data_IF_336891710036
#
_entry.id   IF_336891710036
#
_cell.length_a   1.000
_cell.length_b   1.000
_cell.length_c   1.000
_cell.angle_alpha   90.00
_cell.angle_beta   90.00
_cell.angle_gamma   90.00
#
_symmetry.space_group_name_H-M   'P 1'
#
loop_
_entity.id
_entity.type
_entity.pdbx_description
1 polymer ?
#
# COMPACT_ATOMS: atom_id res chain seq x y z
N UNK A 1 -1.64 11.86 -20.21
CA UNK A 1 -1.56 10.27 -19.54
C UNK A 1 -3.49 10.83 -19.13
N UNK A 2 -4.69 10.13 -18.95
CA UNK A 2 -5.36 10.26 -18.39
C UNK A 2 -5.32 10.18 -16.91
N UNK A 3 -6.32 10.95 -16.34
CA UNK A 3 -5.74 11.37 -14.53
C UNK A 3 -6.44 9.76 -13.97
N UNK A 4 -5.81 9.62 -12.80
CA UNK A 4 -6.74 8.10 -12.20
C UNK A 4 -8.27 8.69 -11.37
N UNK A 5 -8.73 7.66 -11.89
CA UNK A 5 -10.00 7.87 -11.06
C UNK A 5 -9.76 7.36 -9.83
N UNK A 6 -10.20 8.04 -8.67
CA UNK A 6 -10.02 7.92 -7.33
C UNK A 6 -11.26 7.77 -6.58
N UNK A 7 -11.47 6.68 -5.75
CA UNK A 7 -13.14 6.69 -5.03
C UNK A 7 -12.49 6.86 -3.85
N UNK A 8 -13.42 7.66 -3.13
CA UNK A 8 -12.87 8.27 -1.83
C UNK A 8 -13.81 7.08 -0.94
N UNK A 9 -13.86 6.53 0.35
CA UNK A 9 -14.95 5.79 1.29
C UNK A 9 -14.46 6.43 2.62
N UNK A 10 -14.95 6.85 3.31
CA UNK A 10 -14.96 7.78 4.67
C UNK A 10 -16.17 8.06 5.22
N UNK A 11 -16.84 7.53 6.60
CA UNK A 11 -17.54 8.07 6.82
C UNK A 11 -17.50 9.72 7.97
N UNK A 12 -16.76 10.27 8.31
CA UNK A 12 -16.43 11.09 9.05
C UNK A 12 -16.59 12.00 8.30
N UNK A 13 -17.30 12.86 8.13
CA UNK A 13 -17.74 14.52 7.07
C UNK A 13 -16.21 15.37 7.06
N UNK A 14 -15.86 15.42 8.29
CA UNK A 14 -14.55 16.50 8.02
C UNK A 14 -13.39 15.91 7.25
N UNK A 15 -13.20 14.77 7.51
CA UNK A 15 -11.73 14.10 7.17
C UNK A 15 -11.87 13.64 5.79
N UNK A 16 -13.39 13.55 5.41
CA UNK A 16 -13.61 12.82 4.13
C UNK A 16 -13.78 14.26 3.46
N UNK A 17 -14.17 15.58 3.47
CA UNK A 17 -14.17 16.45 2.54
C UNK A 17 -12.88 17.20 2.49
N UNK A 18 -11.95 17.07 3.58
CA UNK A 18 -10.28 17.69 3.38
C UNK A 18 -9.76 16.14 2.54
N UNK A 19 -10.12 14.79 2.48
CA UNK A 19 -9.45 14.32 1.53
C UNK A 19 -9.65 14.76 0.08
N UNK A 20 -10.95 15.12 -0.18
CA UNK A 20 -11.96 15.48 -1.34
C UNK A 20 -11.20 16.63 -2.03
N UNK A 21 -11.14 17.72 -1.19
CA UNK A 21 -10.17 19.13 -1.18
C UNK A 21 -9.10 19.03 -1.89
N UNK A 22 -7.79 17.89 -1.21
CA UNK A 22 -6.62 17.57 -1.37
C UNK A 22 -6.45 17.33 -2.30
N UNK A 23 -7.35 15.53 -2.82
CA UNK A 23 -7.10 14.89 -4.18
C UNK A 23 -7.48 15.47 -5.37
N UNK A 24 -8.52 16.47 -4.97
CA UNK A 24 -9.04 17.22 -6.71
C UNK A 24 -8.06 18.39 -6.40
N UNK A 25 -7.22 18.88 -5.80
CA UNK A 25 -5.89 19.59 -6.00
C UNK A 25 -4.73 19.14 -6.65
N UNK A 26 -5.00 17.71 -6.88
CA UNK A 26 -3.26 17.43 -7.49
C UNK A 26 -3.72 16.86 -8.61
N UNK A 27 -2.42 17.45 -9.34
CA UNK A 27 -2.79 17.08 -11.23
C UNK A 27 -2.74 15.87 -11.20
N UNK A 28 -3.24 14.85 -11.88
CA UNK A 28 -3.51 13.59 -12.14
C UNK A 28 -3.96 13.00 -11.40
N UNK A 29 -4.80 13.22 -10.66
CA UNK A 29 -6.11 12.60 -10.05
C UNK A 29 -7.62 13.21 -10.39
N UNK A 30 -8.25 12.51 -10.45
CA UNK A 30 -9.93 12.77 -10.34
C UNK A 30 -10.66 11.75 -9.49
N UNK A 31 -11.57 12.95 -8.49
CA UNK A 31 -12.36 12.21 -7.53
C UNK A 31 -13.78 11.87 -7.98
N UNK A 32 -13.72 10.23 -8.67
CA UNK A 32 -14.63 10.25 -9.59
C UNK A 32 -16.34 9.32 -8.48
N UNK A 33 -16.13 9.61 -7.06
CA UNK A 33 -17.53 9.24 -6.28
C UNK A 33 -16.58 9.20 -4.68
N UNK A 34 -17.90 9.73 -4.07
CA UNK A 34 -17.39 9.35 -2.22
C UNK A 34 -18.55 8.92 -1.84
N UNK A 35 -18.02 7.36 -1.13
CA UNK A 35 -18.90 6.83 0.04
C UNK A 35 -18.88 7.08 1.43
N UNK A 36 -20.06 6.68 2.22
CA UNK A 36 -20.10 6.39 3.42
C UNK A 36 -19.97 5.39 4.39
N UNK A 37 -20.00 4.50 3.49
CA UNK A 37 -20.13 3.20 4.12
C UNK A 37 -19.81 1.48 3.05
N UNK A 38 -19.96 0.28 2.96
CA UNK A 38 -18.91 -0.38 2.86
C UNK A 38 -19.98 -0.59 1.68
N UNK A 39 -21.24 -0.96 1.55
CA UNK A 39 -22.16 -1.36 0.37
C UNK A 39 -22.48 -0.28 -0.26
N UNK A 40 -22.58 0.96 -0.24
CA UNK A 40 -22.44 2.59 -1.22
C UNK A 40 -20.81 2.56 -2.11
N UNK A 41 -19.53 1.73 -1.15
CA UNK A 41 -18.85 1.86 -1.86
C UNK A 41 -18.50 1.15 -3.06
N UNK A 42 -18.64 -0.72 -2.85
CA UNK A 42 -18.91 -1.54 -3.92
C UNK A 42 -19.98 -0.95 -4.85
N UNK A 43 -20.98 -0.60 -4.99
CA UNK A 43 -21.86 0.24 -5.29
C UNK A 43 -21.24 0.83 -6.80
N UNK A 44 -20.71 2.09 -5.80
CA UNK A 44 -19.82 2.53 -6.51
C UNK A 44 -18.67 2.82 -7.53
N UNK A 45 -18.04 1.68 -6.93
CA UNK A 45 -16.95 1.08 -7.84
C UNK A 45 -17.13 0.37 -8.93
N UNK A 46 -18.44 -0.31 -8.81
CA UNK A 46 -18.45 -1.22 -10.18
C UNK A 46 -19.53 -0.34 -10.71
N UNK A 47 -19.90 1.25 -10.61
CA UNK A 47 -20.57 2.07 -11.65
C UNK A 47 -19.28 2.83 -12.10
N UNK A 48 -18.19 3.63 -11.28
CA UNK A 48 -17.77 3.95 -11.57
C UNK A 48 -16.08 3.68 -12.25
N UNK A 49 -15.61 2.60 -12.08
CA UNK A 49 -14.10 1.68 -12.18
C UNK A 49 -13.40 2.85 -11.79
N UNK A 50 -13.05 2.69 -11.02
CA UNK A 50 -11.84 3.84 -10.21
C UNK A 50 -10.70 2.58 -10.62
N UNK A 51 -9.13 3.67 -10.90
CA UNK A 51 -8.16 3.03 -10.64
C UNK A 51 -7.28 2.60 -9.46
N UNK A 52 -8.14 3.68 -8.30
CA UNK A 52 -7.65 3.38 -6.58
C UNK A 52 -8.84 3.35 -6.09
N UNK A 53 -9.05 3.20 -4.65
CA UNK A 53 -10.07 3.08 -3.50
C UNK A 53 -9.40 4.13 -2.40
N UNK A 54 -9.64 4.64 -2.35
CA UNK A 54 -9.08 5.12 -0.75
C UNK A 54 -10.29 5.04 0.41
N UNK A 55 -9.87 4.05 1.50
CA UNK A 55 -10.74 3.44 2.18
C UNK A 55 -10.40 3.27 3.65
N UNK A 56 -11.50 3.79 4.68
CA UNK A 56 -11.18 3.44 5.87
C UNK A 56 -10.94 1.80 6.47
N UNK A 57 -10.91 1.30 7.22
CA UNK A 57 -11.52 0.33 7.88
C UNK A 57 -13.09 0.11 8.55
N UNK A 58 -13.18 1.07 9.82
CA UNK A 58 -13.70 1.14 10.14
C UNK A 58 -15.08 2.03 9.69
N UNK A 59 -16.23 1.04 9.04
CA UNK A 59 -17.53 2.01 8.30
C UNK A 59 -18.58 1.34 9.25
N UNK A 60 -19.70 2.13 8.95
CA UNK A 60 -21.14 1.92 9.59
C UNK A 60 -21.60 0.68 8.37
N UNK A 61 -22.59 0.39 9.40
CA UNK A 61 -23.47 -1.13 8.80
C UNK A 61 -22.90 -2.33 8.69
N UNK A 62 -23.08 -3.12 7.98
CA UNK A 62 -22.74 -4.57 8.21
C UNK A 62 -21.13 -4.74 7.38
N UNK A 63 -20.88 -4.18 6.35
CA UNK A 63 -19.68 -4.78 6.01
C UNK A 63 -18.60 -3.49 6.17
N UNK A 64 -17.06 -3.55 7.23
CA UNK A 64 -16.41 -3.23 6.80
C UNK A 64 -15.40 -2.87 5.17
N UNK A 65 -14.31 -1.56 5.60
CA UNK A 65 -13.64 -1.53 4.27
C UNK A 65 -13.12 -2.43 3.64
N UNK A 66 -12.70 -3.46 4.53
CA UNK A 66 -11.62 -4.94 4.21
C UNK A 66 -12.89 -5.71 3.45
N UNK A 67 -13.93 -6.04 4.16
CA UNK A 67 -14.75 -6.67 3.13
C UNK A 67 -15.51 -5.92 2.06
N UNK A 68 -15.35 -4.80 1.94
CA UNK A 68 -15.54 -4.01 0.57
C UNK A 68 -14.52 -4.02 -0.37
N UNK A 69 -13.43 -3.72 0.36
CA UNK A 69 -12.06 -3.69 -0.56
C UNK A 69 -12.24 -5.05 -1.26
N UNK A 70 -12.45 -6.53 -0.66
CA UNK A 70 -12.32 -7.93 -1.21
C UNK A 70 -13.46 -7.62 -2.48
N UNK A 71 -14.94 -7.23 -1.89
CA UNK A 71 -15.75 -7.66 -2.67
C UNK A 71 -15.67 -6.29 -3.99
N UNK A 72 -14.17 -5.79 -4.06
CA UNK A 72 -14.16 -4.43 -5.09
C UNK A 72 -13.12 -5.57 -6.12
N UNK A 73 -12.66 -5.72 -5.13
CA UNK A 73 -10.88 -6.82 -6.17
C UNK A 73 -11.90 -7.72 -6.96
N UNK A 74 -12.83 -8.65 -6.24
CA UNK A 74 -13.44 -9.70 -6.79
C UNK A 74 -13.65 -9.18 -7.84
N UNK A 75 -14.21 -8.02 -8.40
CA UNK A 75 -14.82 -7.19 -9.76
C UNK A 75 -13.80 -7.05 -10.58
N UNK A 76 -12.99 -6.70 -10.08
CA UNK A 76 -11.35 -5.82 -10.79
C UNK A 76 -10.41 -6.32 -9.57
N UNK A 77 -9.64 -6.98 -10.13
CA UNK A 77 -8.41 -7.32 -9.66
C UNK A 77 -7.37 -6.33 -9.69
N UNK A 78 -7.04 -5.31 -10.69
CA UNK A 78 -6.46 -4.36 -10.77
C UNK A 78 -6.72 -2.44 -10.09
N UNK A 79 -8.12 -3.15 -9.50
CA UNK A 79 -8.07 -1.68 -8.44
C UNK A 79 -7.24 -1.29 -7.37
N UNK A 80 -6.29 -0.31 -7.59
CA UNK A 80 -5.66 -0.04 -6.16
C UNK A 80 -6.90 0.00 -5.08
N UNK A 81 -5.79 -0.67 -4.00
CA UNK A 81 -6.97 -0.45 -2.41
C UNK A 81 -5.84 0.38 -1.65
N UNK A 82 -6.05 1.63 -0.95
CA UNK A 82 -5.18 2.47 0.00
C UNK A 82 -6.42 2.24 1.09
N UNK A 83 -5.83 1.90 2.01
CA UNK A 83 -6.52 1.75 3.43
C UNK A 83 -6.06 2.96 4.40
N UNK A 84 -6.55 3.22 4.99
CA UNK A 84 -6.67 4.76 5.94
C UNK A 84 -7.10 4.17 7.19
N UNK A 85 -5.70 3.97 8.14
CA UNK A 85 -6.38 3.31 9.66
C UNK A 85 -5.45 4.45 10.89
N UNK A 86 -5.99 4.61 11.63
CA UNK A 86 -5.82 4.72 13.09
C UNK A 86 -4.74 4.10 13.63
N UNK A 87 -4.32 3.15 13.07
CA UNK A 87 -3.34 1.95 13.89
C UNK A 87 -2.35 2.04 13.07
N UNK A 88 -1.11 1.68 13.77
CA UNK A 88 0.09 1.32 13.74
C UNK A 88 0.47 0.23 13.49
N UNK A 89 -0.52 -0.28 14.04
CA UNK A 89 0.07 -2.10 15.10
C UNK A 89 0.31 -2.49 13.64
N UNK A 90 1.01 -3.11 13.51
CA UNK A 90 1.57 -4.57 12.46
C UNK A 90 0.53 -5.43 12.18
N UNK A 91 -0.44 -5.77 13.48
CA UNK A 91 -1.21 -6.64 13.38
C UNK A 91 -2.48 -6.59 12.47
N UNK A 92 -2.83 -5.75 12.23
CA UNK A 92 -4.09 -4.73 11.48
C UNK A 92 -3.45 -4.84 10.20
N UNK A 93 -1.99 -4.97 10.03
CA UNK A 93 -1.64 -4.65 8.62
C UNK A 93 -1.66 -6.66 8.29
N UNK A 94 -0.93 -7.01 9.05
CA UNK A 94 -1.12 -8.65 8.90
C UNK A 94 -2.45 -9.22 8.71
N UNK A 95 -3.88 -8.76 8.77
CA UNK A 95 -4.46 -9.25 8.66
C UNK A 95 -5.46 -8.71 6.97
N UNK A 96 -4.40 -7.93 6.58
CA UNK A 96 -4.84 -7.50 5.13
C UNK A 96 -4.23 -8.98 4.33
N UNK A 97 -5.48 -9.27 3.02
CA UNK A 97 -4.84 -10.13 2.56
C UNK A 97 -3.89 -9.85 1.42
N UNK A 98 -2.80 -9.33 1.70
CA UNK A 98 -1.71 -9.14 0.87
C UNK A 98 -0.90 -10.14 -0.13
N UNK A 99 -1.16 -11.66 0.71
CA UNK A 99 -0.92 -12.89 -0.24
C UNK A 99 -1.67 -13.29 -1.27
N UNK A 100 -3.57 -12.70 -1.43
CA UNK A 100 -3.76 -13.14 -2.60
C UNK A 100 -4.49 -12.03 -3.08
N UNK A 101 -4.01 -10.99 -2.99
CA UNK A 101 -4.46 -9.83 -3.85
C UNK A 101 -3.36 -8.70 -3.92
N UNK A 102 -2.96 -8.31 -5.24
CA UNK A 102 -1.91 -6.89 -5.84
C UNK A 102 -2.27 -6.00 -5.38
N UNK A 103 -1.77 -5.26 -5.01
CA UNK A 103 -2.05 -3.27 -5.45
C UNK A 103 -2.98 -3.25 -3.39
N UNK A 104 -2.08 -3.43 -2.85
CA UNK A 104 -2.60 -2.71 -1.33
C UNK A 104 -1.45 -1.54 -1.03
N UNK A 105 -2.49 -0.59 -0.87
CA UNK A 105 -1.34 -0.02 0.07
C UNK A 105 -2.18 0.38 1.86
N UNK A 106 -0.95 0.34 2.91
CA UNK A 106 -1.61 0.78 4.46
C UNK A 106 -0.89 2.31 4.69
N UNK A 107 -2.04 3.30 5.12
CA UNK A 107 -1.73 4.56 5.21
C UNK A 107 -1.93 4.87 6.50
N UNK A 108 -1.66 5.64 7.77
CA UNK A 108 -1.91 6.54 8.73
C UNK A 108 -2.96 7.79 8.57
N UNK A 109 -4.04 7.81 8.81
CA UNK A 109 -4.98 8.90 9.03
C UNK A 109 -4.04 10.29 9.14
N UNK A 110 -3.13 10.29 10.51
CA UNK A 110 -2.60 11.59 10.44
C UNK A 110 -1.43 12.03 9.98
N UNK A 111 -1.07 10.95 8.38
CA UNK A 111 0.32 11.20 7.82
C UNK A 111 -0.47 11.47 6.02
N UNK A 112 -1.97 11.64 5.77
CA UNK A 112 -2.44 11.75 5.27
C UNK A 112 -2.11 13.36 4.34
N UNK A 113 -1.79 14.42 5.89
CA UNK A 113 -1.19 15.77 5.19
C UNK A 113 0.07 16.00 4.73
N UNK A 114 1.43 14.60 4.51
CA UNK A 114 2.17 14.07 3.87
C UNK A 114 1.48 13.74 2.47
N UNK A 115 1.19 14.50 1.57
CA UNK A 115 0.52 14.51 -0.43
C UNK A 115 1.41 13.31 -0.84
N UNK A 116 3.02 13.28 -0.80
CA UNK A 116 3.96 12.54 -1.45
C UNK A 116 3.76 11.45 -0.62
N UNK A 117 3.23 10.87 0.18
CA UNK A 117 3.11 9.55 0.50
C UNK A 117 1.77 9.03 0.11
N UNK A 118 0.43 10.04 0.03
CA UNK A 118 -0.43 9.18 -0.50
C UNK A 118 -0.26 9.23 -1.53
N UNK A 119 0.24 9.83 -2.55
CA UNK A 119 0.83 10.42 -4.07
C UNK A 119 1.20 8.76 -4.55
N UNK A 120 2.12 8.19 -3.56
CA UNK A 120 3.11 7.18 -3.73
C UNK A 120 2.34 5.80 -3.43
N UNK A 121 1.74 5.73 -2.43
CA UNK A 121 0.38 5.00 -2.13
C UNK A 121 -0.69 4.95 -3.37
N UNK A 122 -1.35 5.40 -3.90
CA UNK A 122 -2.40 5.29 -4.97
C UNK A 122 -1.38 4.83 -6.02
N UNK A 123 -0.76 5.37 -6.41
CA UNK A 123 0.47 5.29 -7.33
C UNK A 123 0.66 3.56 -7.53
N UNK A 124 1.95 3.54 -6.30
CA UNK A 124 1.69 1.55 -5.73
C UNK A 124 1.01 0.71 -5.86
N UNK A 125 -0.48 1.04 -5.03
CA UNK A 125 -1.24 0.44 -5.72
C UNK A 125 -2.22 0.15 -6.85
N UNK A 126 -1.75 0.83 -7.81
CA UNK A 126 -2.33 0.91 -9.08
C UNK A 126 -1.23 -0.15 -9.67
N UNK A 127 -0.21 0.20 -9.37
CA UNK A 127 1.13 -0.72 -10.49
C UNK A 127 0.91 -2.40 -9.97
N UNK A 128 0.52 -2.73 -8.84
CA UNK A 128 0.09 -4.11 -7.73
C UNK A 128 1.32 -4.25 -6.53
N UNK A 129 1.82 -2.82 -6.58
CA UNK A 129 2.93 -2.99 -5.09
C UNK A 129 1.70 -3.23 -4.17
N UNK A 130 2.64 -3.37 -2.67
CA UNK A 130 2.40 -3.33 -1.29
C UNK A 130 2.84 -1.86 -1.32
N UNK A 131 2.17 -1.25 -0.56
CA UNK A 131 2.94 -0.03 -0.25
C UNK A 131 2.37 0.36 1.29
N UNK A 132 3.66 0.65 2.66
CA UNK A 132 3.37 0.75 3.37
C UNK A 132 3.84 1.96 4.31
N UNK A 133 2.37 2.60 5.39
CA UNK A 133 3.18 3.21 5.96
C UNK A 133 4.41 3.43 7.02
N UNK A 134 5.56 4.98 6.49
CA UNK A 134 6.85 4.51 7.52
C UNK A 134 6.84 4.35 9.05
N UNK A 135 5.84 4.78 9.44
CA UNK A 135 5.74 4.71 11.02
C UNK A 135 5.52 2.52 11.05
N UNK A 136 4.51 2.17 10.08
CA UNK A 136 3.91 0.85 9.95
C UNK A 136 5.46 0.41 10.07
N UNK A 137 6.21 0.60 8.62
CA UNK A 137 7.82 0.06 8.37
C UNK A 137 8.69 -0.66 9.73
N UNK A 138 8.55 0.97 10.65
CA UNK A 138 9.50 1.16 11.22
C UNK A 138 9.27 0.32 12.92
N UNK A 139 8.14 0.28 12.77
CA UNK A 139 7.31 -0.88 13.75
C UNK A 139 7.33 -1.94 13.53
N UNK A 140 7.91 -2.48 12.23
CA UNK A 140 8.55 -4.41 12.32
C UNK A 140 9.66 -4.60 12.16
N UNK A 141 9.94 -5.87 13.18
CA UNK A 141 11.08 -6.60 13.98
C UNK A 141 10.60 -7.72 13.36
N UNK A 142 12.30 -7.90 12.60
CA UNK A 142 12.00 -9.54 12.08
C UNK A 142 12.21 -10.55 13.96
N UNK A 143 11.97 -11.32 13.86
CA UNK A 143 11.52 -12.57 14.32
C UNK A 143 12.79 -13.18 14.84
N UNK A 144 13.50 -13.77 15.94
CA UNK A 144 15.32 -14.07 15.97
C UNK A 144 14.57 -15.42 15.35
N UNK A 145 15.50 -15.71 14.32
CA UNK A 145 15.78 -16.83 14.03
C UNK A 145 14.86 -16.99 12.61
N UNK A 146 14.54 -16.17 11.94
CA UNK A 146 13.51 -15.65 10.75
C UNK A 146 14.85 -15.55 9.63
N UNK A 147 14.38 -15.89 8.61
CA UNK A 147 15.48 -15.39 7.33
C UNK A 147 15.29 -13.65 6.62
N UNK A 148 14.52 -13.28 7.40
CA UNK A 148 14.53 -11.77 7.91
C UNK A 148 15.84 -10.86 8.63
N UNK A 149 15.80 -11.71 9.62
CA UNK A 149 16.95 -11.52 10.58
C UNK A 149 18.70 -11.58 10.16
N UNK A 150 18.39 -12.59 9.24
CA UNK A 150 19.67 -12.98 8.40
C UNK A 150 20.19 -11.39 7.69
N UNK A 151 18.78 -10.71 7.34
CA UNK A 151 19.56 -9.40 6.48
C UNK A 151 20.38 -8.44 7.43
N UNK A 152 21.55 -7.88 6.50
CA UNK A 152 22.31 -6.81 7.26
C UNK A 152 21.78 -5.60 7.79
N UNK A 153 21.83 -4.44 8.49
CA UNK A 153 21.32 -3.64 8.84
C UNK A 153 21.50 -2.60 6.81
N UNK A 154 22.11 -2.89 5.95
CA UNK A 154 21.77 -2.20 4.98
C UNK A 154 20.79 -2.75 4.15
N UNK A 155 20.74 -4.04 4.04
CA UNK A 155 19.77 -4.90 3.12
C UNK A 155 18.55 -4.64 4.01
N UNK A 156 18.06 -4.60 5.30
CA UNK A 156 16.89 -3.97 5.64
C UNK A 156 16.46 -2.85 5.81
N UNK A 157 17.32 -1.42 5.49
CA UNK A 157 17.50 -0.36 4.86
C UNK A 157 16.61 -0.21 3.53
N UNK A 158 17.07 -1.12 2.49
CA UNK A 158 16.85 -1.09 1.28
C UNK A 158 15.37 -1.53 1.47
N UNK A 159 15.39 -2.98 2.07
CA UNK A 159 14.06 -3.11 2.17
C UNK A 159 12.64 -2.56 2.28
N UNK A 160 12.74 -1.66 3.64
CA UNK A 160 12.08 -0.84 4.41
C UNK A 160 11.32 0.62 3.53
N UNK A 161 12.47 0.81 2.53
CA UNK A 161 11.86 1.92 1.40
C UNK A 161 11.29 0.91 0.50
N UNK A 162 11.22 -0.43 -0.23
CA UNK A 162 10.42 -1.00 -0.65
C UNK A 162 9.33 -0.89 -0.30
N UNK A 163 9.10 -1.83 1.07
CA UNK A 163 7.89 -1.40 1.44
C UNK A 163 7.30 -0.06 1.61
N UNK A 164 7.77 0.73 1.60
CA UNK A 164 7.17 2.26 1.83
C UNK A 164 6.98 2.16 -0.11
N UNK A 165 7.29 1.73 -0.90
CA UNK A 165 6.67 1.93 -2.26
C UNK A 165 7.81 2.74 -3.05
N UNK A 166 9.42 3.04 -2.50
CA UNK A 166 10.21 3.81 -3.47
C UNK A 166 10.50 2.79 -4.35
N UNK A 167 10.78 3.63 -5.46
CA UNK A 167 11.74 2.91 -6.74
C UNK A 167 13.04 2.86 -6.54
N UNK A 168 14.15 1.99 -7.14
CA UNK A 168 14.97 1.88 -6.92
C UNK A 168 16.12 3.56 -7.83
N UNK A 169 15.37 3.84 -8.25
CA UNK A 169 16.30 5.61 -8.57
C UNK A 169 15.62 6.61 -7.24
N UNK A 170 14.69 6.48 -6.69
CA UNK A 170 14.39 6.88 -5.17
C UNK A 170 15.26 6.74 -4.18
N UNK A 171 15.50 5.22 -4.29
CA UNK A 171 15.89 4.15 -2.75
C UNK A 171 17.69 4.60 -3.31
N UNK A 172 18.17 4.29 -4.34
CA UNK A 172 19.47 5.38 -5.00
C UNK A 172 19.82 6.51 -4.13
N UNK A 173 18.99 7.75 -4.86
CA UNK A 173 18.75 8.92 -3.71
C UNK A 173 18.88 9.07 -2.62
N UNK A 174 18.08 8.63 -1.58
CA UNK A 174 17.95 8.31 -0.28
C UNK A 174 19.20 7.66 0.46
N UNK A 175 19.94 6.93 0.12
CA UNK A 175 20.64 5.64 0.58
C UNK A 175 22.26 6.38 -0.41
N UNK A 176 22.28 7.44 -0.76
CA UNK A 176 23.66 7.74 -1.72
C UNK A 176 24.16 6.66 -2.27
N UNK A 177 23.29 5.83 -3.02
CA UNK A 177 23.93 4.67 -3.64
C UNK A 177 23.57 5.03 -5.29
N UNK A 178 24.09 3.84 -5.96
CA UNK A 178 23.54 3.66 -7.63
C UNK A 178 22.52 2.78 -7.78
N UNK A 179 21.76 3.47 -8.37
CA UNK A 179 20.77 2.31 -9.01
C UNK A 179 21.36 0.65 -8.82
N UNK A 180 22.02 0.51 -9.58
CA UNK A 180 23.09 -0.79 -10.29
C UNK A 180 23.41 -0.96 -8.52
N UNK A 181 24.07 -0.29 -7.84
CA UNK A 181 24.19 -1.00 -5.81
C UNK A 181 22.42 -1.09 -5.70
N UNK A 182 21.37 -0.26 -5.68
CA UNK A 182 20.42 -1.01 -5.35
C UNK A 182 19.70 -2.32 -5.87
N UNK A 183 20.07 -2.32 -7.25
CA UNK A 183 19.85 -4.34 -7.45
C UNK A 183 20.50 -4.82 -6.98
N UNK A 184 21.75 -5.07 -6.75
CA UNK A 184 22.56 -5.82 -6.34
C UNK A 184 22.32 -6.23 -4.63
N UNK A 185 21.89 -4.82 -4.30
CA UNK A 185 20.92 -5.08 -2.12
C UNK A 185 19.62 -5.96 -2.70
N UNK A 186 18.76 -5.81 -3.47
CA UNK A 186 17.69 -6.27 -4.05
C UNK A 186 17.96 -7.83 -4.36
N UNK A 187 18.91 -8.18 -5.04
CA UNK A 187 18.97 -9.04 -5.33
C UNK A 187 19.55 -10.10 -4.03
N UNK A 188 20.51 -10.12 -3.69
CA UNK A 188 21.12 -10.43 -1.99
C UNK A 188 19.77 -10.60 -1.49
N UNK A 189 18.83 -9.62 -1.33
CA UNK A 189 17.56 -9.71 -0.45
C UNK A 189 16.84 -10.91 -0.37
N UNK A 190 16.38 -11.01 -1.89
CA UNK A 190 15.44 -12.36 -2.35
C UNK A 190 16.27 -13.84 -2.45
N UNK A 191 17.39 -13.61 -2.25
CA UNK A 191 17.74 -14.65 -1.90
C UNK A 191 18.17 -15.19 -0.73
N UNK A 192 18.25 -14.34 -0.02
CA UNK A 192 18.62 -14.75 1.91
C UNK A 192 17.01 -15.06 2.14
N UNK A 193 16.13 -14.35 1.65
CA UNK A 193 14.46 -14.22 2.01
C UNK A 193 13.86 -16.02 1.25
N UNK A 194 14.58 -16.23 0.51
CA UNK A 194 14.73 -17.69 -0.51
C UNK A 194 13.13 -17.29 -1.51
N UNK A 195 13.27 -15.95 -1.99
CA UNK A 195 12.03 -15.76 -2.98
C UNK A 195 12.39 -16.52 -4.70
N UNK A 196 11.68 -17.23 -4.57
CA UNK A 196 11.87 -17.75 -6.38
C UNK A 196 11.65 -16.46 -7.44
N UNK A 197 12.59 -16.54 -8.33
CA UNK A 197 12.09 -15.45 -9.62
C UNK A 197 11.50 -15.86 -10.42
N UNK A 198 10.05 -15.91 -10.07
CA UNK A 198 8.80 -16.60 -10.97
C UNK A 198 8.14 -15.84 -11.42
N UNK A 199 7.58 -15.53 -13.01
CA UNK A 199 6.55 -14.38 -13.57
C UNK A 199 5.74 -14.67 -12.98
N UNK A 200 5.23 -13.70 -12.66
CA UNK A 200 3.71 -13.57 -12.17
C UNK A 200 3.37 -12.85 -10.45
N UNK A 201 3.96 -12.98 -9.86
CA UNK A 201 4.42 -12.09 -8.65
C UNK A 201 5.24 -11.30 -8.48
N UNK A 202 5.54 -10.12 -8.00
CA UNK A 202 6.16 -8.82 -8.10
C UNK A 202 7.46 -9.51 -6.89
N UNK A 203 8.22 -9.96 -6.98
CA UNK A 203 9.25 -10.47 -6.30
C UNK A 203 9.55 -9.11 -5.12
N UNK A 204 8.83 -8.30 -5.72
CA UNK A 204 8.74 -7.22 -4.52
C UNK A 204 7.90 -7.31 -3.31
N UNK A 205 6.82 -7.67 -3.74
CA UNK A 205 5.61 -8.05 -2.95
C UNK A 205 5.75 -9.16 -2.20
N UNK A 206 6.19 -10.39 -2.76
CA UNK A 206 6.98 -11.55 -1.93
C UNK A 206 7.77 -11.26 -1.02
N UNK A 207 8.88 -10.38 -1.33
CA UNK A 207 9.72 -9.75 -0.16
C UNK A 207 9.23 -8.84 1.22
N UNK A 208 8.64 -8.05 0.88
CA UNK A 208 7.75 -7.34 1.89
C UNK A 208 6.34 -8.16 2.62
N UNK A 209 6.29 -9.59 1.93
CA UNK A 209 5.47 -10.13 2.54
C UNK A 209 5.62 -10.93 3.53
N UNK A 210 7.21 -11.92 3.37
CA UNK A 210 7.98 -12.20 4.05
C UNK A 210 8.74 -11.56 5.46
N UNK A 211 8.85 -10.27 5.15
CA UNK A 211 9.29 -9.47 6.00
C UNK A 211 8.33 -9.05 7.48
N UNK A 212 6.65 -9.55 6.53
CA UNK A 212 5.79 -8.53 7.57
C UNK A 212 5.42 -10.14 8.60
N UNK A 213 5.51 -11.09 7.89
CA UNK A 213 5.22 -12.49 8.41
C UNK A 213 6.55 -13.22 9.71
N UNK A 214 7.86 -13.05 8.78
CA UNK A 214 8.67 -13.20 9.52
C UNK A 214 9.44 -12.39 10.94
N UNK A 215 7.92 -10.93 11.13
CA UNK A 215 8.47 -10.09 11.91
C UNK A 215 7.89 -10.25 13.05
#
# INVERSE_FOLDING_TARGET
MDPLKILIVEDEPLFREMLRHTLDAEPGLDVVGVATDGESAVAMAAEKNPDAVIMVIELPGEMDGIDAALKIKERRLDTGIVILSVHKDRRYVSSLPLSETHGWAYLLKQNVPDMASVLRAIQGSVDGMVVLDPEVVESLQPKRGSSAAKLTPRHRQVLELIAQGFNNTSIAQRLTLTEKSVETYINVIYQVLQIPGEEGVHSRVKAILVYLGDS
#
